data_IF_176915147105
#
_entry.id   IF_176915147105
#
_cell.length_a   1.000
_cell.length_b   1.000
_cell.length_c   1.000
_cell.angle_alpha   90.00
_cell.angle_beta   90.00
_cell.angle_gamma   90.00
#
_symmetry.space_group_name_H-M   'P 1'
#
loop_
_entity.id
_entity.type
_entity.pdbx_description
1 polymer ?
#
# COMPACT_ATOMS: atom_id res chain seq x y z
N UNK A 1 -26.48 -27.31 -74.83
CA UNK A 1 -26.19 -27.27 -73.51
C UNK A 1 -27.40 -26.95 -72.47
N UNK A 2 -28.49 -27.74 -72.01
CA UNK A 2 -27.92 -28.83 -71.12
C UNK A 2 -26.44 -28.76 -70.21
N UNK A 3 -26.95 -29.35 -69.21
CA UNK A 3 -27.84 -29.67 -68.36
C UNK A 3 -27.64 -30.09 -66.88
N UNK A 4 -28.31 -30.50 -65.52
CA UNK A 4 -29.36 -30.68 -65.26
C UNK A 4 -29.65 -30.51 -63.82
N UNK A 5 -30.65 -30.54 -62.94
CA UNK A 5 -31.45 -30.55 -61.52
C UNK A 5 -30.58 -31.47 -60.98
N UNK A 6 -30.23 -31.79 -59.40
CA UNK A 6 -30.30 -32.03 -58.63
C UNK A 6 -30.49 -31.71 -57.35
N UNK A 7 -30.91 -32.05 -56.24
CA UNK A 7 -31.61 -33.15 -55.55
C UNK A 7 -31.67 -32.95 -54.14
N UNK A 8 -32.43 -32.98 -53.12
CA UNK A 8 -32.25 -32.37 -51.49
C UNK A 8 -31.93 -33.61 -50.76
N UNK A 9 -31.59 -33.50 -49.83
CA UNK A 9 -31.43 -34.39 -48.38
C UNK A 9 -31.54 -33.59 -46.93
N UNK A 10 -32.69 -34.41 -46.65
CA UNK A 10 -33.00 -34.05 -45.25
C UNK A 10 -32.05 -34.68 -44.34
N UNK A 11 -31.34 -34.11 -43.17
CA UNK A 11 -30.24 -34.08 -41.95
C UNK A 11 -31.46 -34.05 -41.04
N UNK A 12 -31.72 -35.40 -39.94
CA UNK A 12 -32.57 -34.79 -38.78
C UNK A 12 -31.76 -34.55 -37.99
N UNK A 13 -31.75 -33.41 -37.52
CA UNK A 13 -30.92 -33.15 -36.29
C UNK A 13 -31.54 -33.61 -35.00
N UNK A 14 -30.54 -33.97 -33.87
CA UNK A 14 -30.86 -34.35 -32.87
C UNK A 14 -30.68 -32.83 -31.74
N UNK A 15 -31.68 -32.08 -31.14
CA UNK A 15 -31.00 -31.21 -30.09
C UNK A 15 -29.89 -31.92 -29.26
N UNK A 16 -28.39 -31.78 -29.42
CA UNK A 16 -27.58 -31.55 -28.01
C UNK A 16 -27.88 -30.80 -27.04
N UNK A 17 -28.11 -30.81 -25.92
CA UNK A 17 -28.71 -30.58 -24.89
C UNK A 17 -26.98 -29.45 -24.13
N UNK A 18 -27.37 -28.41 -24.67
CA UNK A 18 -26.27 -26.94 -24.27
C UNK A 18 -26.10 -27.20 -22.52
N UNK A 19 -25.07 -27.78 -22.50
CA UNK A 19 -25.02 -27.54 -20.80
C UNK A 19 -24.74 -25.86 -20.48
N UNK A 20 -25.59 -25.55 -20.05
CA UNK A 20 -25.60 -23.91 -19.61
C UNK A 20 -24.60 -23.99 -18.21
N UNK A 21 -23.37 -24.42 -18.65
CA UNK A 21 -22.40 -23.90 -17.41
C UNK A 21 -22.30 -22.40 -16.88
N UNK A 22 -23.22 -22.87 -15.51
CA UNK A 22 -23.76 -21.74 -14.91
C UNK A 22 -22.11 -20.54 -15.03
N UNK A 23 -22.48 -19.62 -14.98
CA UNK A 23 -21.00 -18.14 -15.01
C UNK A 23 -21.44 -18.03 -13.73
N UNK A 24 -20.88 -18.76 -12.56
CA UNK A 24 -20.82 -18.42 -11.30
C UNK A 24 -20.72 -17.18 -10.75
N UNK A 25 -21.57 -16.00 -10.69
CA UNK A 25 -21.31 -14.28 -10.80
C UNK A 25 -20.29 -14.11 -9.59
N UNK A 26 -18.65 -13.59 -10.60
CA UNK A 26 -17.80 -13.64 -9.48
C UNK A 26 -18.34 -12.02 -8.68
N UNK A 27 -17.58 -12.78 -7.41
CA UNK A 27 -18.60 -11.91 -6.44
C UNK A 27 -17.40 -10.68 -6.65
N UNK A 28 -18.18 -9.53 -6.75
CA UNK A 28 -17.37 -8.42 -7.10
C UNK A 28 -16.48 -8.18 -5.71
N UNK A 29 -15.10 -7.73 -5.48
CA UNK A 29 -14.07 -7.88 -4.55
C UNK A 29 -14.75 -6.16 -3.88
N UNK A 30 -15.44 -6.50 -3.27
CA UNK A 30 -15.86 -4.91 -2.29
C UNK A 30 -14.90 -3.90 -1.42
N UNK A 31 -14.84 -3.23 -1.94
CA UNK A 31 -14.60 -1.37 -1.22
C UNK A 31 -15.33 -1.04 -0.37
N UNK A 32 -15.38 -1.12 0.58
CA UNK A 32 -15.81 -1.26 1.48
C UNK A 32 -15.30 0.10 2.70
N UNK A 33 -15.89 1.01 3.25
CA UNK A 33 -15.51 1.72 4.56
C UNK A 33 -15.11 1.25 5.41
N UNK A 34 -14.43 1.87 6.23
CA UNK A 34 -13.85 1.02 7.40
C UNK A 34 -13.71 2.41 8.92
N UNK A 35 -13.01 3.28 8.08
CA UNK A 35 -12.55 4.50 9.51
C UNK A 35 -13.04 3.93 10.49
N UNK A 36 -12.52 3.83 11.71
CA UNK A 36 -13.05 3.58 13.24
C UNK A 36 -13.24 5.00 13.86
N UNK A 37 -14.63 5.05 14.33
CA UNK A 37 -14.89 6.17 15.05
C UNK A 37 -14.07 6.73 15.92
N UNK A 38 -13.28 6.20 17.12
CA UNK A 38 -12.17 6.90 17.40
C UNK A 38 -11.09 7.38 17.09
N UNK A 39 -11.05 7.16 15.50
CA UNK A 39 -9.91 7.43 14.68
C UNK A 39 -10.21 8.75 13.72
N UNK A 40 -11.54 8.35 13.10
CA UNK A 40 -12.20 9.60 12.14
C UNK A 40 -11.89 10.97 12.50
N UNK A 41 -11.96 11.63 12.23
CA UNK A 41 -12.01 13.26 11.74
C UNK A 41 -12.86 13.98 10.95
N UNK A 42 -12.81 15.20 11.61
CA UNK A 42 -13.10 16.33 9.88
C UNK A 42 -11.69 16.77 9.51
N UNK A 43 -10.65 16.07 9.80
CA UNK A 43 -9.28 16.64 9.67
C UNK A 43 -8.77 14.73 8.35
N UNK A 44 -7.73 15.17 7.68
CA UNK A 44 -7.48 14.01 6.84
C UNK A 44 -6.55 12.58 7.22
N UNK A 45 -7.21 11.30 7.30
CA UNK A 45 -6.41 10.02 8.38
C UNK A 45 -6.23 9.07 6.90
N UNK A 46 -5.00 9.12 7.07
CA UNK A 46 -4.18 8.30 5.73
C UNK A 46 -3.43 7.27 6.51
N UNK A 47 -2.43 6.40 5.18
CA UNK A 47 -1.79 6.00 5.24
C UNK A 47 -1.57 4.75 6.67
N UNK A 48 -2.56 3.91 7.41
CA UNK A 48 -2.85 3.09 8.28
C UNK A 48 -1.78 2.22 8.22
N UNK A 49 -1.11 1.57 9.27
CA UNK A 49 -0.29 1.00 9.93
C UNK A 49 -0.48 0.25 11.24
N UNK A 50 -0.82 -1.44 10.79
CA UNK A 50 -1.03 -2.06 12.36
C UNK A 50 0.05 -2.86 13.15
N UNK A 51 -0.16 -2.79 14.35
CA UNK A 51 1.07 -3.41 14.65
C UNK A 51 1.09 -5.24 14.96
N UNK A 52 2.18 -5.49 14.57
CA UNK A 52 1.91 -7.24 14.35
C UNK A 52 2.20 -7.70 15.71
N UNK A 53 2.15 -6.90 16.91
CA UNK A 53 2.80 -7.72 18.28
C UNK A 53 1.57 -7.43 19.80
N UNK A 54 0.60 -6.34 19.28
CA UNK A 54 -0.58 -5.73 20.06
C UNK A 54 -1.38 -4.76 19.08
N UNK A 55 -2.37 -4.34 20.14
CA UNK A 55 -3.38 -3.85 19.56
C UNK A 55 -3.36 -2.08 18.80
N UNK A 56 -2.40 -1.76 18.54
CA UNK A 56 -2.18 -0.42 18.36
C UNK A 56 -2.42 0.05 16.81
N UNK A 57 -3.24 0.62 16.64
CA UNK A 57 -3.01 1.07 14.85
C UNK A 57 -2.40 2.41 14.66
N UNK A 58 -0.98 2.85 13.89
CA UNK A 58 -0.17 3.53 13.29
C UNK A 58 -0.90 4.55 12.32
N UNK A 59 -1.25 5.50 11.79
CA UNK A 59 -2.06 6.35 11.35
C UNK A 59 -1.23 7.39 11.03
N UNK A 60 -1.58 8.36 9.63
CA UNK A 60 -0.71 9.64 9.83
C UNK A 60 -2.21 10.58 9.12
N UNK A 61 -2.41 11.65 9.79
CA UNK A 61 -3.11 12.80 9.98
C UNK A 61 -2.58 13.95 9.86
N UNK A 62 -3.22 14.86 8.54
CA UNK A 62 -3.05 15.67 8.21
C UNK A 62 -4.13 17.15 8.04
N UNK A 63 -4.37 18.21 7.63
CA UNK A 63 -5.45 19.21 7.48
C UNK A 63 -5.96 18.89 6.40
N UNK A 64 -7.44 19.49 6.28
CA UNK A 64 -8.08 19.00 4.69
C UNK A 64 -7.48 19.37 3.49
N UNK A 65 -6.24 20.34 3.62
CA UNK A 65 -5.24 20.68 2.27
C UNK A 65 -4.75 19.83 2.22
N UNK A 66 -4.23 18.39 3.09
CA UNK A 66 -3.32 17.36 3.04
C UNK A 66 -2.38 18.12 3.27
N UNK A 67 -2.14 19.14 4.27
CA UNK A 67 -0.76 19.77 4.39
C UNK A 67 -0.46 19.20 6.33
N UNK A 68 0.83 19.28 6.97
CA UNK A 68 0.99 18.80 8.33
C UNK A 68 1.09 17.81 8.42
N UNK A 69 1.54 16.77 7.71
CA UNK A 69 1.46 14.95 8.11
C UNK A 69 2.13 14.93 9.45
N UNK A 70 1.39 14.15 10.31
CA UNK A 70 1.25 13.99 11.40
C UNK A 70 1.52 12.49 11.75
N UNK A 71 2.61 11.19 12.32
CA UNK A 71 1.67 9.86 12.71
C UNK A 71 1.46 10.26 13.84
N UNK A 72 0.14 9.61 14.38
CA UNK A 72 -0.46 9.34 15.53
C UNK A 72 -0.55 7.94 15.75
N UNK A 73 -0.75 7.17 17.20
CA UNK A 73 -1.31 6.01 17.74
C UNK A 73 -2.42 6.20 18.35
N UNK A 74 -3.42 4.80 17.54
CA UNK A 74 -4.60 4.67 18.61
C UNK A 74 -4.66 3.34 19.62
N UNK A 75 -4.79 2.94 20.36
CA UNK A 75 -5.06 1.52 20.83
C UNK A 75 -6.51 1.13 20.81
N UNK A 76 -6.89 -0.16 20.57
CA UNK A 76 -7.61 -0.45 21.02
C UNK A 76 -8.10 -1.32 22.64
N UNK A 77 -8.85 -0.40 23.12
CA UNK A 77 -9.81 -0.66 24.09
C UNK A 77 -10.81 -1.54 24.53
N UNK A 78 -10.83 -3.02 24.08
CA UNK A 78 -12.03 -3.39 24.27
C UNK A 78 -12.85 -3.45 22.93
N UNK A 79 -13.91 -2.74 22.64
CA UNK A 79 -14.14 -2.92 21.47
C UNK A 79 -14.32 -1.67 20.96
N UNK A 80 -13.38 -0.54 21.15
CA UNK A 80 -13.22 1.17 20.51
C UNK A 80 -11.84 1.13 20.37
N UNK A 81 -11.40 2.10 19.28
CA UNK A 81 -10.31 2.77 19.40
C UNK A 81 -10.00 4.06 20.24
N UNK A 82 -8.99 4.04 20.76
CA UNK A 82 -9.35 5.03 21.29
C UNK A 82 -8.72 6.33 20.97
N UNK A 83 -9.06 7.57 21.61
CA UNK A 83 -8.63 8.75 21.11
C UNK A 83 -7.04 9.00 20.70
N UNK A 84 -6.33 9.05 19.70
CA UNK A 84 -5.35 9.08 19.19
C UNK A 84 -4.57 10.02 19.45
N UNK A 85 -3.04 9.42 19.69
CA UNK A 85 -2.27 10.40 20.43
C UNK A 85 -1.07 10.56 19.51
N UNK A 86 -0.08 11.38 19.94
CA UNK A 86 1.34 11.26 18.92
C UNK A 86 2.36 9.63 20.04
N UNK A 87 2.70 9.29 18.73
CA UNK A 87 3.63 7.88 19.44
C UNK A 87 4.66 8.71 19.84
N UNK A 88 5.53 7.75 21.41
CA UNK A 88 6.91 8.35 21.79
C UNK A 88 8.28 8.43 21.00
N UNK A 89 7.69 8.19 20.00
CA UNK A 89 9.35 8.64 19.13
C UNK A 89 8.73 9.72 18.03
N UNK A 90 7.95 10.47 18.24
CA UNK A 90 7.16 11.77 17.94
C UNK A 90 8.50 13.03 18.02
N UNK A 91 8.61 13.38 16.68
CA UNK A 91 9.39 14.52 16.47
C UNK A 91 9.03 16.15 16.05
N UNK A 92 9.91 17.31 15.87
CA UNK A 92 9.17 18.11 15.43
C UNK A 92 9.45 18.18 13.73
N UNK A 93 8.53 18.50 12.85
CA UNK A 93 8.79 18.02 11.36
C UNK A 93 7.81 18.00 11.05
N UNK A 94 7.57 17.21 9.68
CA UNK A 94 7.12 16.45 9.20
C UNK A 94 6.65 14.58 9.54
N UNK A 95 5.96 14.05 9.59
CA UNK A 95 6.30 11.99 9.80
C UNK A 95 4.76 11.85 8.82
N UNK A 96 5.47 11.07 8.10
CA UNK A 96 4.33 9.69 7.46
C UNK A 96 4.57 8.84 6.92
N UNK A 97 3.93 7.93 6.65
CA UNK A 97 3.92 6.50 5.63
C UNK A 97 4.62 5.49 6.65
N UNK A 98 4.24 5.09 8.19
CA UNK A 98 4.30 4.39 9.00
C UNK A 98 4.28 2.80 8.44
N UNK A 99 5.12 1.88 8.37
CA UNK A 99 4.91 0.56 8.35
C UNK A 99 5.55 -0.48 9.17
N UNK A 100 5.26 -1.87 9.52
CA UNK A 100 5.84 -2.75 10.33
C UNK A 100 6.64 -3.47 9.49
N UNK A 101 7.93 -3.66 10.31
CA UNK A 101 8.76 -5.44 9.83
C UNK A 101 7.13 -6.85 9.71
N UNK A 102 6.90 -7.02 9.42
CA UNK A 102 6.03 -8.47 9.64
C UNK A 102 6.32 -9.38 11.03
N UNK A 103 7.72 -9.29 11.70
CA UNK A 103 8.26 -9.68 13.17
C UNK A 103 7.87 -9.04 14.03
N UNK A 104 7.26 -7.34 13.73
CA UNK A 104 7.61 -5.32 14.80
C UNK A 104 8.28 -6.17 15.17
N UNK A 105 9.74 -5.88 15.39
CA UNK A 105 10.86 -5.47 15.41
C UNK A 105 11.26 -4.14 15.67
N UNK A 106 10.50 -3.74 13.93
CA UNK A 106 11.06 -2.41 13.60
C UNK A 106 9.95 -1.56 12.82
N UNK A 107 10.19 -0.48 12.73
CA UNK A 107 8.97 0.20 12.04
C UNK A 107 9.39 1.65 11.49
N UNK A 108 9.47 1.14 9.90
CA UNK A 108 10.26 2.25 8.66
C UNK A 108 8.65 3.25 8.43
N UNK A 109 9.15 4.61 8.55
CA UNK A 109 8.14 5.63 8.14
C UNK A 109 9.70 7.08 7.70
N UNK A 110 8.50 7.71 7.00
CA UNK A 110 9.25 9.22 6.77
C UNK A 110 9.37 10.19 7.73
N UNK A 111 10.30 11.36 7.71
CA UNK A 111 10.16 12.35 8.27
C UNK A 111 11.17 13.22 8.17
N UNK A 112 11.17 14.78 7.87
CA UNK A 112 12.05 15.71 7.46
C UNK A 112 12.66 15.83 9.27
N UNK A 113 12.83 15.43 10.23
CA UNK A 113 12.92 15.56 11.37
C UNK A 113 14.74 15.63 11.57
N UNK A 114 15.19 16.86 12.65
CA UNK A 114 16.76 17.45 12.56
C UNK A 114 17.16 16.36 13.96
N UNK A 115 18.08 16.00 14.06
CA UNK A 115 18.88 15.25 14.58
C UNK A 115 20.18 15.09 14.69
N UNK A 116 21.04 15.00 16.07
CA UNK A 116 22.65 14.70 16.19
C UNK A 116 23.66 16.09 15.32
N UNK A 117 22.54 16.85 15.08
CA UNK A 117 23.84 18.07 14.46
C UNK A 117 23.17 18.43 13.09
N UNK A 118 22.36 17.43 12.35
CA UNK A 118 21.70 16.95 11.11
C UNK A 118 20.40 18.16 10.83
N UNK A 119 20.77 18.65 9.74
CA UNK A 119 19.48 19.61 9.22
C UNK A 119 19.26 18.98 8.30
N UNK A 120 17.60 18.26 8.54
CA UNK A 120 16.67 18.00 7.26
C UNK A 120 15.93 18.80 6.67
N UNK A 121 15.87 18.60 5.20
CA UNK A 121 15.26 20.06 4.39
C UNK A 121 14.03 19.28 4.00
N UNK A 122 14.32 17.91 3.42
CA UNK A 122 13.10 17.50 2.70
C UNK A 122 12.50 16.00 3.76
N UNK A 123 12.15 15.00 3.30
CA UNK A 123 11.52 13.80 3.92
C UNK A 123 12.49 12.33 3.42
N UNK A 124 13.30 12.06 4.56
CA UNK A 124 14.06 11.35 4.62
C UNK A 124 13.16 9.48 4.86
N UNK A 125 13.79 8.53 4.61
CA UNK A 125 13.35 7.21 5.23
C UNK A 125 14.32 6.99 6.29
N UNK A 126 13.01 6.85 7.92
CA UNK A 126 14.14 6.35 9.20
C UNK A 126 13.46 5.12 9.54
N UNK A 127 14.25 4.13 10.49
CA UNK A 127 14.01 3.21 11.14
C UNK A 127 13.87 3.32 12.38
N UNK A 128 12.75 2.62 13.29
CA UNK A 128 13.19 2.67 14.90
C UNK A 128 12.42 1.00 15.11
N UNK A 129 13.83 0.72 16.27
CA UNK A 129 13.71 -0.95 16.36
C UNK A 129 13.62 -0.89 17.76
N UNK A 130 12.80 -1.93 18.06
CA UNK A 130 12.02 -2.05 19.32
C UNK A 130 12.53 -3.05 19.98
N UNK A 131 12.50 -3.03 21.43
CA UNK A 131 13.08 -3.81 22.20
C UNK A 131 12.72 -4.79 22.50
N UNK A 132 12.89 -5.87 23.70
CA UNK A 132 12.50 -6.92 23.88
C UNK A 132 11.30 -6.78 25.03
N UNK A 133 11.09 -5.96 25.46
CA UNK A 133 10.21 -4.88 26.51
C UNK A 133 9.02 -4.50 25.87
N UNK A 134 8.78 -4.58 24.54
CA UNK A 134 8.47 -3.72 23.54
C UNK A 134 8.29 -2.45 23.43
N UNK A 135 9.38 -1.80 24.04
CA UNK A 135 9.51 0.07 24.17
C UNK A 135 10.16 0.47 22.56
N UNK A 136 9.81 0.98 22.27
CA UNK A 136 9.93 2.11 21.14
C UNK A 136 11.62 2.78 21.67
N UNK A 137 12.82 2.58 20.91
CA UNK A 137 14.13 3.00 20.63
C UNK A 137 14.50 4.44 20.01
N UNK A 138 15.54 4.75 19.79
CA UNK A 138 16.31 6.17 19.21
C UNK A 138 15.91 5.91 17.51
N UNK A 139 14.99 6.53 16.88
CA UNK A 139 15.15 6.47 15.13
C UNK A 139 16.60 6.82 14.58
N UNK A 140 16.74 6.08 13.30
CA UNK A 140 17.66 5.99 12.92
C UNK A 140 17.73 6.79 11.59
N UNK A 141 18.06 7.55 10.87
CA UNK A 141 18.00 7.79 9.91
C UNK A 141 18.51 6.55 8.74
N UNK A 142 18.03 6.21 7.86
CA UNK A 142 18.98 5.59 7.12
C UNK A 142 19.97 6.09 6.15
N UNK A 143 20.97 5.50 5.93
CA UNK A 143 22.39 6.46 5.33
C UNK A 143 22.33 6.65 4.05
N UNK A 144 22.73 7.35 3.21
CA UNK A 144 23.05 7.48 1.81
C UNK A 144 23.83 5.93 1.26
N UNK A 145 23.08 5.19 0.07
CA UNK A 145 22.43 6.25 -0.94
C UNK A 145 21.08 5.47 -0.35
N UNK A 146 21.18 5.18 0.12
CA UNK A 146 19.23 4.90 1.27
C UNK A 146 18.30 6.10 0.61
N UNK A 147 19.29 7.06 1.47
CA UNK A 147 18.19 8.43 1.40
C UNK A 147 19.30 9.57 0.62
N UNK A 148 18.53 10.08 0.03
CA UNK A 148 19.78 10.98 -0.75
C UNK A 148 19.71 12.30 -0.84
N UNK A 149 19.34 13.21 -1.91
CA UNK A 149 19.56 14.93 -2.05
C UNK A 149 17.95 15.09 -2.18
N UNK A 150 17.14 14.46 -2.31
CA UNK A 150 15.67 14.72 -3.07
C UNK A 150 14.72 13.84 -1.80
N UNK A 151 13.15 14.24 -1.93
CA UNK A 151 12.82 13.08 -1.03
C UNK A 151 12.30 11.76 -1.28
N UNK A 152 12.24 11.24 -0.46
CA UNK A 152 12.01 9.90 -0.53
C UNK A 152 10.29 9.54 0.38
N UNK A 153 9.94 8.66 -0.28
CA UNK A 153 8.18 8.39 -0.04
C UNK A 153 8.25 6.94 0.16
N UNK A 154 7.39 6.57 0.88
CA UNK A 154 6.29 5.21 1.27
C UNK A 154 7.64 4.06 1.14
N UNK A 155 8.00 3.62 2.55
CA UNK A 155 9.09 2.80 2.69
C UNK A 155 8.33 1.22 2.59
N UNK A 156 8.47 0.32 1.73
CA UNK A 156 7.67 -0.91 2.36
C UNK A 156 9.41 -1.97 1.85
N UNK A 157 9.25 -2.96 2.91
CA UNK A 157 10.25 -4.09 2.37
C UNK A 157 9.55 -5.36 2.12
N UNK A 158 9.75 -5.84 1.08
CA UNK A 158 9.57 -6.51 0.27
C UNK A 158 10.32 -8.15 0.96
N UNK A 159 9.31 -9.08 0.36
CA UNK A 159 9.85 -10.60 1.18
C UNK A 159 11.00 -10.87 0.51
N UNK A 160 11.77 -10.44 -0.83
CA UNK A 160 12.92 -10.81 -1.26
C UNK A 160 14.39 -9.91 -0.54
N UNK A 161 14.18 -8.85 0.47
CA UNK A 161 14.65 -8.00 0.76
C UNK A 161 15.48 -7.12 0.06
N UNK A 162 14.19 -6.65 -0.83
CA UNK A 162 14.37 -5.04 -1.18
C UNK A 162 13.66 -4.37 -0.73
N UNK A 163 13.99 -2.97 0.14
CA UNK A 163 13.40 -1.86 0.13
C UNK A 163 12.75 -0.93 -0.63
N UNK A 164 11.40 -1.10 -0.83
CA UNK A 164 11.27 -0.38 -1.89
C UNK A 164 10.62 1.03 -1.46
N UNK A 165 10.72 2.30 -2.23
CA UNK A 165 10.30 3.30 -1.99
C UNK A 165 10.18 4.62 -3.56
N UNK A 166 9.11 5.54 -3.41
CA UNK A 166 9.18 6.54 -4.04
C UNK A 166 9.98 7.56 -3.85
N UNK A 167 11.07 7.93 -4.95
CA UNK A 167 11.95 9.29 -5.20
C UNK A 167 11.93 10.20 -6.21
N UNK A 168 12.37 11.02 -6.72
CA UNK A 168 12.67 11.79 -7.38
C UNK A 168 14.10 12.38 -8.07
N UNK A 169 14.72 11.50 -7.43
CA UNK A 169 16.64 11.44 -7.56
C UNK A 169 16.68 11.36 -8.69
N UNK A 170 18.23 11.68 -9.25
CA UNK A 170 18.36 11.51 -10.67
C UNK A 170 18.82 10.06 -10.99
N UNK A 171 18.46 9.41 -12.02
CA UNK A 171 18.72 8.37 -12.78
C UNK A 171 17.44 7.39 -13.13
N UNK A 172 16.45 8.13 -12.89
CA UNK A 172 15.08 7.71 -13.37
C UNK A 172 14.74 7.65 -14.37
N UNK A 173 13.59 7.31 -14.97
CA UNK A 173 12.99 7.38 -16.32
C UNK A 173 11.28 8.05 -16.37
N UNK A 174 11.16 8.58 -15.22
CA UNK A 174 10.19 9.28 -14.93
C UNK A 174 10.22 10.76 -14.43
N UNK A 175 9.33 11.10 -13.39
CA UNK A 175 9.49 12.77 -12.91
C UNK A 175 9.57 12.16 -11.24
N UNK A 176 8.68 11.13 -10.49
CA UNK A 176 9.18 10.47 -8.68
C UNK A 176 8.47 8.98 -9.91
N UNK A 177 9.34 8.60 -9.89
CA UNK A 177 10.11 7.04 -9.51
C UNK A 177 9.60 6.04 -8.50
N UNK A 178 9.58 4.64 -8.87
CA UNK A 178 10.08 3.56 -7.68
C UNK A 178 10.88 3.04 -8.14
N UNK A 179 11.97 3.12 -6.93
CA UNK A 179 13.22 2.89 -6.42
C UNK A 179 13.39 1.66 -5.81
N UNK A 180 14.37 1.01 -5.32
CA UNK A 180 14.58 -0.32 -3.93
C UNK A 180 16.06 0.03 -4.07
N UNK A 181 16.25 -0.43 -2.24
CA UNK A 181 17.27 -0.19 -1.85
C UNK A 181 17.70 -1.54 -1.32
N UNK A 182 18.69 -2.05 -1.23
CA UNK A 182 19.36 -3.58 0.28
C UNK A 182 20.61 -3.77 0.24
N UNK A 183 20.56 -3.86 1.95
CA UNK A 183 21.84 -4.50 2.24
C UNK A 183 23.03 -5.36 2.06
N UNK A 184 23.57 -5.21 1.41
CA UNK A 184 24.52 -6.66 1.38
C UNK A 184 25.22 -6.67 2.58
N UNK A 185 25.29 -8.38 2.95
CA UNK A 185 26.35 -9.02 3.50
C UNK A 185 27.51 -7.44 3.95
N UNK A 186 28.02 -6.99 3.04
CA UNK A 186 28.94 -5.81 3.34
C UNK A 186 28.71 -5.01 4.98
N UNK A 187 27.10 -4.44 4.92
CA UNK A 187 26.66 -3.71 5.46
C UNK A 187 26.44 -2.61 4.47
N UNK A 188 26.84 -2.39 2.81
CA UNK A 188 26.92 -1.18 2.10
C UNK A 188 25.37 -1.50 1.81
N UNK A 189 24.79 -0.22 1.39
CA UNK A 189 23.58 -0.31 0.67
C UNK A 189 23.63 0.10 -1.13
N UNK A 190 22.86 -0.78 -1.66
CA UNK A 190 22.77 -0.64 -2.99
C UNK A 190 21.45 -0.47 -3.46
N UNK A 191 21.19 0.70 -4.06
CA UNK A 191 20.33 1.18 -4.77
C UNK A 191 19.58 1.67 -6.45
N UNK A 192 18.93 0.85 -6.50
CA UNK A 192 18.73 1.01 -8.21
C UNK A 192 16.83 1.38 -9.14
N UNK A 193 16.55 1.70 -9.81
CA UNK A 193 15.79 2.06 -10.23
C UNK A 193 14.89 0.81 -10.36
N UNK A 194 13.08 0.88 -9.67
CA UNK A 194 12.98 -0.37 -10.06
C UNK A 194 12.52 -0.53 -11.75
N UNK A 195 12.23 0.24 -12.64
CA UNK A 195 12.41 -0.26 -14.02
C UNK A 195 11.20 -0.22 -14.70
N UNK A 196 11.05 -0.31 -15.78
CA UNK A 196 10.07 -0.16 -16.97
C UNK A 196 8.89 -1.12 -16.82
N UNK A 197 8.91 -1.96 -15.73
CA UNK A 197 7.86 -2.78 -15.52
C UNK A 197 6.91 -1.72 -14.72
N UNK A 198 7.10 -1.16 -13.56
CA UNK A 198 6.98 -0.70 -12.21
C UNK A 198 6.97 1.07 -12.75
N UNK A 199 8.00 1.31 -13.17
CA UNK A 199 7.93 2.85 -13.86
C UNK A 199 7.12 3.37 -15.36
N UNK A 200 7.33 4.70 -15.46
CA UNK A 200 6.69 5.25 -16.41
C UNK A 200 7.46 6.40 -16.98
N UNK A 201 7.31 7.05 -17.43
CA UNK A 201 7.13 8.83 -17.67
C UNK A 201 6.62 9.78 -17.31
N UNK A 202 5.72 9.37 -15.72
CA UNK A 202 4.77 9.65 -15.13
C UNK A 202 5.50 10.20 -13.66
N UNK A 203 4.34 10.02 -13.06
CA UNK A 203 4.44 10.00 -11.38
C UNK A 203 4.03 8.63 -10.89
N UNK A 204 5.39 8.19 -10.22
CA UNK A 204 5.00 6.84 -9.36
C UNK A 204 5.46 6.99 -7.95
N UNK A 205 4.56 7.22 -6.94
CA UNK A 205 5.00 7.64 -5.77
C UNK A 205 4.77 6.63 -4.42
N UNK A 206 4.05 5.38 -4.70
CA UNK A 206 3.59 4.45 -3.60
C UNK A 206 4.65 3.30 -4.21
N UNK A 207 4.87 2.08 -3.57
CA UNK A 207 4.74 1.07 -4.27
C UNK A 207 5.13 -0.30 -3.39
N UNK A 208 3.56 -0.42 -3.07
CA UNK A 208 3.04 -1.96 -1.68
C UNK A 208 3.50 -3.22 -2.30
N UNK A 209 4.29 -3.86 -2.20
CA UNK A 209 4.69 -5.52 -2.30
C UNK A 209 3.28 -5.85 -1.48
N UNK A 210 3.10 -7.50 -1.77
CA UNK A 210 2.58 -8.18 -1.31
C UNK A 210 3.65 -8.88 0.03
N UNK A 211 2.48 -9.68 0.80
CA UNK A 211 3.21 -10.34 1.83
C UNK A 211 3.85 -11.82 1.44
N UNK A 212 3.39 -12.20 0.10
CA UNK A 212 4.10 -13.18 -0.48
C UNK A 212 4.93 -12.88 -1.56
N UNK A 213 4.84 -11.38 -1.96
CA UNK A 213 6.13 -10.48 -2.96
C UNK A 213 5.61 -11.43 -4.77
N UNK A 214 4.40 -11.57 -4.69
CA UNK A 214 3.92 -12.10 -5.50
C UNK A 214 3.32 -11.18 -6.93
N UNK A 215 3.06 -9.73 -5.87
CA UNK A 215 2.13 -8.96 -6.44
C UNK A 215 3.19 -7.51 -5.80
N UNK A 216 3.07 -6.37 -7.01
CA UNK A 216 3.28 -4.96 -6.37
C UNK A 216 2.41 -4.30 -6.82
N UNK A 217 1.48 -3.31 -6.17
CA UNK A 217 0.64 -2.37 -6.09
C UNK A 217 1.92 -1.27 -6.18
N UNK A 218 1.49 0.06 -6.98
CA UNK A 218 1.84 1.10 -7.88
C UNK A 218 0.46 2.06 -7.04
N UNK A 219 1.14 3.29 -6.60
CA UNK A 219 0.12 4.33 -6.67
C UNK A 219 0.77 5.15 -7.53
N UNK A 220 -0.03 6.00 -8.56
CA UNK A 220 0.30 7.04 -9.50
C UNK A 220 -0.42 8.52 -9.39
N UNK A 221 -0.25 9.14 -10.10
CA UNK A 221 -0.85 10.31 -10.89
C UNK A 221 -2.32 10.09 -11.48
N UNK A 222 -2.66 8.72 -11.85
CA UNK A 222 -3.48 8.10 -12.74
C UNK A 222 -4.08 7.22 -11.65
N UNK A 223 -4.07 6.66 -10.33
CA UNK A 223 -4.45 5.90 -9.31
C UNK A 223 -4.14 4.80 -9.18
N UNK A 224 -4.14 3.45 -8.71
CA UNK A 224 -3.24 1.98 -8.50
C UNK A 224 -2.78 1.87 -9.88
N UNK A 225 -2.12 0.77 -9.81
CA UNK A 225 -1.68 -0.17 -10.80
C UNK A 225 -1.48 -1.32 -10.32
N UNK A 226 -1.35 -2.24 -10.61
CA UNK A 226 -0.97 -3.46 -10.06
C UNK A 226 0.16 -4.49 -10.95
N UNK A 227 0.96 -4.97 -10.37
CA UNK A 227 2.26 -5.75 -11.42
C UNK A 227 2.50 -6.93 -10.53
N UNK A 228 2.60 -8.15 -11.38
CA UNK A 228 2.66 -9.63 -10.84
C UNK A 228 4.57 -10.16 -11.27
N UNK A 229 4.81 -10.70 -10.08
CA UNK A 229 5.87 -11.34 -10.19
C UNK A 229 5.93 -12.26 -11.04
N UNK A 230 7.52 -12.35 -11.77
CA UNK A 230 7.48 -13.64 -13.15
C UNK A 230 9.03 -14.19 -12.85
N UNK A 231 8.72 -14.95 -13.84
CA UNK A 231 10.36 -15.72 -13.79
C UNK A 231 11.63 -14.59 -14.35
N UNK A 232 11.09 -13.39 -14.97
CA UNK A 232 12.19 -12.48 -15.91
C UNK A 232 11.86 -10.76 -15.01
N UNK A 233 11.15 -10.97 -13.95
CA UNK A 233 11.57 -9.85 -13.54
C UNK A 233 9.85 -9.02 -13.10
N UNK A 234 9.39 -8.27 -12.71
CA UNK A 234 7.96 -8.23 -12.97
C UNK A 234 7.26 -7.51 -14.54
N UNK A 235 6.04 -7.86 -14.25
CA UNK A 235 5.45 -7.57 -15.23
C UNK A 235 4.75 -6.27 -15.77
N UNK A 236 4.80 -6.01 -16.95
CA UNK A 236 3.61 -4.68 -17.31
C UNK A 236 2.66 -4.58 -16.32
N UNK A 237 2.61 -3.43 -15.67
CA UNK A 237 1.03 -2.82 -14.59
C UNK A 237 0.02 -2.67 -15.29
N UNK A 238 -1.35 -3.34 -14.88
CA UNK A 238 -2.48 -2.90 -15.34
C UNK A 238 -2.66 -2.09 -14.17
N UNK A 239 -3.83 -1.54 -14.71
CA UNK A 239 -4.76 -0.51 -13.44
C UNK A 239 -6.05 -1.59 -12.85
N UNK A 240 -5.56 -0.90 -11.42
CA UNK A 240 -6.92 -1.36 -10.88
C UNK A 240 -8.18 -1.08 -11.31
N UNK A 241 -9.21 -1.85 -10.66
CA UNK A 241 -10.74 -1.23 -11.10
C UNK A 241 -11.79 -0.14 -10.38
N UNK A 242 -12.13 0.39 -10.95
CA UNK A 242 -13.12 1.13 -10.84
C UNK A 242 -13.75 1.74 -9.51
N UNK A 243 -13.54 0.89 -8.75
CA UNK A 243 -14.29 0.28 -7.18
C UNK A 243 -13.06 1.42 -6.53
N UNK A 244 -12.03 1.06 -6.81
CA UNK A 244 -10.47 1.78 -6.30
C UNK A 244 -9.85 2.63 -6.34
N UNK A 245 -10.58 3.33 -8.01
CA UNK A 245 -9.60 4.19 -8.19
C UNK A 245 -11.04 5.05 -8.89
N UNK A 246 -11.54 5.61 -7.69
CA UNK A 246 -13.06 6.51 -8.07
C UNK A 246 -12.63 7.78 -8.41
N UNK A 247 -11.95 8.51 -7.67
CA UNK A 247 -11.71 9.89 -7.49
C UNK A 247 -10.28 10.07 -7.82
N UNK A 248 -9.11 9.63 -7.74
CA UNK A 248 -8.22 10.01 -7.76
C UNK A 248 -7.17 10.39 -6.62
N UNK A 249 -7.98 10.22 -5.43
CA UNK A 249 -7.15 11.03 -4.21
C UNK A 249 -6.52 9.50 -3.45
N UNK A 250 -6.70 8.34 -4.31
CA UNK A 250 -6.62 6.84 -3.44
C UNK A 250 -5.03 6.72 -3.17
N UNK A 251 -4.66 6.91 -1.43
CA UNK A 251 -3.17 7.01 -1.07
C UNK A 251 -3.03 6.27 0.14
N UNK A 252 -1.78 5.57 0.55
CA UNK A 252 -1.60 5.15 2.02
C UNK A 252 -2.00 4.11 2.22
N UNK A 253 -1.80 2.72 0.67
CA UNK A 253 -2.39 1.88 1.12
C UNK A 253 -1.50 0.52 2.06
N UNK A 254 -2.00 -0.21 1.93
CA UNK A 254 -1.56 -1.36 2.86
C UNK A 254 -2.34 -3.17 2.96
N UNK A 255 -1.67 -3.77 3.07
CA UNK A 255 -2.16 -5.29 2.73
C UNK A 255 -2.44 -6.10 4.38
N UNK A 256 -3.39 -6.83 4.00
CA UNK A 256 -3.53 -7.44 5.09
C UNK A 256 -2.35 -8.96 5.16
N UNK A 257 -2.20 -9.34 6.18
CA UNK A 257 -0.98 -10.38 6.32
C UNK A 257 -0.83 -12.08 5.51
N UNK A 258 -2.62 -11.87 5.18
CA UNK A 258 -2.77 -12.94 4.23
C UNK A 258 -2.85 -12.85 2.54
N UNK A 259 -2.85 -11.00 2.22
CA UNK A 259 -2.44 -10.56 1.09
C UNK A 259 -4.33 -10.45 0.85
N UNK A 260 -4.97 -11.06 1.34
CA UNK A 260 -6.41 -11.24 0.63
C UNK A 260 -7.58 -9.59 0.76
N UNK A 261 -7.04 -8.65 1.63
CA UNK A 261 -7.47 -7.83 1.50
C UNK A 261 -6.52 -6.55 1.26
N UNK A 262 -6.88 -4.83 0.91
CA UNK A 262 -5.53 -3.88 0.79
C UNK A 262 -6.84 -2.83 1.50
N UNK A 263 -6.04 -1.46 2.67
CA UNK A 263 -6.85 -0.94 2.88
C UNK A 263 -6.19 0.18 2.53
N UNK A 264 -6.42 1.19 2.24
CA UNK A 264 -6.18 2.51 1.36
C UNK A 264 -6.72 3.43 2.32
N UNK A 265 -6.65 4.97 1.73
CA UNK A 265 -7.38 6.24 2.26
C UNK A 265 -7.67 6.92 0.79
N UNK A 266 -8.79 7.18 0.93
CA UNK A 266 -9.60 8.31 -0.13
C UNK A 266 -10.13 9.63 0.47
N UNK A 267 -9.87 10.42 -0.33
CA UNK A 267 -11.04 11.61 0.30
C UNK A 267 -12.28 12.02 -0.31
N UNK A 268 -13.32 11.92 0.43
CA UNK A 268 -15.04 11.80 0.50
C UNK A 268 -15.50 13.57 -0.05
N UNK A 269 -14.86 14.28 0.49
CA UNK A 269 -15.15 15.79 -0.40
C UNK A 269 -16.44 16.20 1.07
N UNK A 270 -17.01 15.00 1.83
CA UNK A 270 -17.85 15.78 2.97
C UNK A 270 -18.03 15.01 3.69
N UNK A 271 -18.61 15.34 4.96
CA UNK A 271 -17.68 16.53 5.53
C UNK A 271 -16.20 16.24 5.70
N UNK A 272 -15.80 15.02 5.82
CA UNK A 272 -14.31 14.61 6.44
C UNK A 272 -13.86 14.50 5.38
N UNK A 273 -12.42 14.66 5.32
CA UNK A 273 -11.37 14.32 4.30
C UNK A 273 -10.62 13.45 4.61
N UNK A 274 -9.95 12.21 3.68
CA UNK A 274 -9.27 11.32 4.06
C UNK A 274 -10.00 10.11 4.52
N UNK A 275 -11.19 9.33 4.31
CA UNK A 275 -11.77 7.81 4.44
C UNK A 275 -10.72 6.53 4.34
N UNK A 276 -10.84 5.92 5.53
CA UNK A 276 -10.24 4.71 5.23
C UNK A 276 -11.30 3.68 4.33
N UNK A 277 -10.97 2.87 3.75
CA UNK A 277 -11.76 1.73 2.69
C UNK A 277 -10.97 0.55 2.50
N UNK A 278 -11.61 -0.50 2.57
CA UNK A 278 -10.97 -1.16 2.83
C UNK A 278 -11.73 -2.35 1.25
N UNK A 279 -10.59 -2.78 0.29
CA UNK A 279 -10.48 -3.52 -0.59
C UNK A 279 -10.44 -5.52 -0.31
N UNK A 280 -11.84 -6.25 -0.14
CA UNK A 280 -11.24 -7.68 -0.56
C UNK A 280 -11.53 -8.02 -1.42
N UNK A 281 -10.02 -7.93 -2.11
CA UNK A 281 -9.80 -8.83 -3.58
C UNK A 281 -9.64 -9.96 -3.68
N UNK A 282 -9.79 -10.94 -2.47
CA UNK A 282 -9.74 -12.80 -2.77
C UNK A 282 -10.27 -13.40 -1.54
N UNK A 283 -11.89 -12.93 -1.47
CA UNK A 283 -13.15 -12.94 -0.85
C UNK A 283 -12.55 -12.25 0.61
N UNK A 284 -13.77 -12.72 1.65
CA UNK A 284 -14.00 -12.14 2.65
C UNK A 284 -12.99 -12.61 3.78
N UNK A 285 -11.91 -11.98 4.93
CA UNK A 285 -12.04 -11.85 5.44
C UNK A 285 -12.17 -11.14 7.20
N UNK A 286 -11.63 -11.16 7.58
CA UNK A 286 -12.05 -9.97 9.32
C UNK A 286 -10.80 -9.49 9.40
N UNK A 287 -10.03 -8.46 8.37
CA UNK A 287 -9.13 -7.72 8.47
C UNK A 287 -9.57 -6.23 7.68
N UNK A 288 -9.24 -5.44 8.19
CA UNK A 288 -8.06 -4.79 9.23
C UNK A 288 -8.94 -4.98 10.78
N UNK A 289 -8.47 -5.74 11.42
CA UNK A 289 -8.90 -6.37 13.48
C UNK A 289 -10.02 -5.19 13.49
N UNK A 290 -11.62 -5.34 13.90
CA UNK A 290 -12.23 -4.62 14.86
C UNK A 290 -11.30 -4.66 15.91
N UNK A 291 -11.65 -3.49 16.95
CA UNK A 291 -11.67 -3.86 18.71
C UNK A 291 -13.26 -4.33 18.59
N UNK A 292 -12.57 -5.98 19.36
CA UNK A 292 -13.98 -6.81 20.46
C UNK A 292 -13.35 -8.23 19.56
N UNK A 293 -12.87 -8.27 17.95
CA UNK A 293 -12.70 -9.33 17.82
C UNK A 293 -11.45 -10.04 18.03
N UNK A 294 -11.91 -10.92 19.46
CA UNK A 294 -10.35 -11.51 20.39
C UNK A 294 -10.26 -12.62 18.90
N UNK A 295 -8.87 -12.75 19.00
CA UNK A 295 -8.80 -14.09 18.26
C UNK A 295 -9.15 -15.68 19.01
N UNK A 296 -9.45 -16.37 18.42
CA UNK A 296 -9.58 -17.79 18.24
C UNK A 296 -8.86 -18.58 18.09
#
# INVERSE_FOLDING_TARGET
>A
MARQWMLAALSVATPVAAFAGGLGAARTAAVVPWTPAGVSSELFESHAAFDPRGDDMYFVRSDKSFAGWRILVSHCEGDRWSTPRAPSFAAKGLEADPWFTPDGKHLYYISTRATGGMTSKDLDIWRIDRDMNGRWGVPVRLPAPVNSDEAEWFPRLAPDGWLYFGSHRGGGTGKNDIWRARQEASGQWTVENAGPALNTAGNEYEALPSPDGSIMVIATDHGYFESHRTGSGWSPRARLGPDINVNGSEIGAVMSPSGKSMLFSRDTGEPRSGEFFVWHRDGKEDWPQRCGSAAL
#
